data_IF_049374804743
#
_entry.id   IF_049374804743
#
_cell.length_a   1.000
_cell.length_b   1.000
_cell.length_c   1.000
_cell.angle_alpha   90.00
_cell.angle_beta   90.00
_cell.angle_gamma   90.00
#
_symmetry.space_group_name_H-M   'P 1'
#
loop_
_entity.id
_entity.type
_entity.pdbx_description
1 polymer ?
#
# COMPACT_ATOMS: atom_id res chain seq x y z
N UNK A 1 -15.72 32.35 -8.76
CA UNK A 1 -15.83 31.16 -7.65
C UNK A 1 -14.56 31.31 -7.34
N UNK A 2 -14.04 31.84 -5.71
CA UNK A 2 -12.77 31.33 -5.33
C UNK A 2 -12.46 30.03 -5.16
N UNK A 3 -11.81 29.17 -5.36
CA UNK A 3 -11.49 28.08 -4.48
C UNK A 3 -10.92 28.09 -3.14
N UNK A 4 -11.40 26.99 -2.42
CA UNK A 4 -10.90 26.61 -0.87
C UNK A 4 -9.76 26.66 -0.98
N UNK A 5 -9.11 27.03 0.57
CA UNK A 5 -8.23 27.09 1.46
C UNK A 5 -7.98 25.73 1.92
N UNK A 6 -7.36 24.69 1.28
CA UNK A 6 -7.41 23.36 2.50
C UNK A 6 -6.08 23.74 3.54
N UNK A 7 -6.59 24.29 5.07
CA UNK A 7 -5.30 24.06 6.05
C UNK A 7 -5.07 22.89 6.83
N UNK A 8 -6.04 21.69 7.20
CA UNK A 8 -6.19 20.99 7.07
C UNK A 8 -5.32 19.60 7.29
N UNK A 9 -4.00 19.66 6.82
CA UNK A 9 -3.13 18.57 6.41
C UNK A 9 -2.56 17.53 7.56
N UNK A 10 -2.97 18.08 8.71
CA UNK A 10 -3.24 17.52 10.29
C UNK A 10 -3.79 16.19 10.13
N UNK A 11 -5.16 16.48 9.89
CA UNK A 11 -6.51 15.25 9.85
C UNK A 11 -6.57 14.28 8.42
N UNK A 12 -6.15 15.26 7.06
CA UNK A 12 -5.68 14.37 5.74
C UNK A 12 -5.00 14.65 4.93
N UNK A 13 -4.17 14.18 4.08
CA UNK A 13 -3.86 14.91 2.85
C UNK A 13 -4.04 14.25 1.76
N UNK A 14 -4.16 14.79 0.66
CA UNK A 14 -4.39 14.88 -0.69
C UNK A 14 -3.12 14.02 -0.96
N UNK A 15 -3.77 12.54 -1.92
CA UNK A 15 -2.83 11.42 -2.22
C UNK A 15 -1.60 12.03 -3.24
N UNK A 16 -0.21 12.00 -3.23
CA UNK A 16 0.64 12.55 -4.01
C UNK A 16 0.37 11.81 -5.22
N UNK A 17 0.54 12.74 -6.42
CA UNK A 17 0.49 12.00 -7.68
C UNK A 17 1.06 11.04 -8.12
N UNK A 18 2.71 10.83 -7.59
CA UNK A 18 2.94 9.79 -7.80
C UNK A 18 2.57 8.49 -7.39
N UNK A 19 1.63 8.18 -6.31
CA UNK A 19 0.82 7.66 -5.32
C UNK A 19 0.14 7.04 -6.04
N UNK A 20 -1.01 7.91 -6.65
CA UNK A 20 -2.16 7.58 -7.38
C UNK A 20 -1.77 6.96 -9.10
N UNK A 21 -0.75 7.24 -9.19
CA UNK A 21 -0.17 6.60 -10.40
C UNK A 21 0.99 4.90 -10.08
N UNK A 22 1.34 5.08 -8.86
CA UNK A 22 1.51 3.54 -8.81
C UNK A 22 0.41 2.73 -8.63
N UNK A 23 -0.57 3.26 -7.90
CA UNK A 23 -2.11 2.21 -7.47
C UNK A 23 -2.47 1.88 -8.41
N UNK A 24 -2.65 2.86 -9.53
CA UNK A 24 -3.54 2.87 -10.62
C UNK A 24 -3.26 1.07 -11.61
N UNK A 25 -2.79 1.09 -11.73
CA UNK A 25 -2.31 -0.45 -12.36
C UNK A 25 -2.98 -1.91 -11.67
N UNK A 26 -3.21 -1.26 -9.98
CA UNK A 26 -3.96 -2.91 -8.97
C UNK A 26 -5.32 -2.12 -9.11
N UNK A 27 -5.87 -1.04 -9.49
CA UNK A 27 -7.46 -1.03 -9.46
C UNK A 27 -7.41 -1.74 -10.68
N UNK A 28 -7.43 -1.14 -11.66
CA UNK A 28 -7.87 -1.71 -12.99
C UNK A 28 -7.36 -3.13 -13.79
N UNK A 29 -6.10 -3.36 -13.80
CA UNK A 29 -5.41 -4.45 -14.56
C UNK A 29 -4.79 -5.23 -13.58
N UNK A 30 -4.26 -5.09 -12.75
CA UNK A 30 -3.54 -5.99 -11.50
C UNK A 30 -4.29 -6.74 -10.03
N UNK A 31 -5.64 -6.58 -10.14
CA UNK A 31 -6.91 -6.39 -8.96
C UNK A 31 -6.81 -7.73 -8.60
N UNK A 32 -5.71 -9.23 -8.89
CA UNK A 32 -6.25 -10.48 -8.16
C UNK A 32 -5.94 -10.47 -6.61
N UNK A 33 -6.37 -11.00 -5.76
CA UNK A 33 -6.14 -11.48 -4.68
C UNK A 33 -5.01 -11.74 -4.20
N UNK A 34 -4.07 -11.38 -3.30
CA UNK A 34 -2.59 -11.67 -3.10
C UNK A 34 -2.67 -13.03 -2.16
N UNK A 35 -3.66 -13.65 -1.73
CA UNK A 35 -3.86 -14.97 -1.30
C UNK A 35 -4.13 -16.18 -1.82
N UNK A 36 -4.96 -16.12 -3.07
CA UNK A 36 -4.54 -16.86 -4.40
C UNK A 36 -3.70 -17.07 -5.18
N UNK A 37 -3.60 -18.63 -5.23
CA UNK A 37 -2.44 -19.43 -5.70
C UNK A 37 -2.00 -19.35 -7.43
N UNK A 38 -2.88 -18.63 -7.96
CA UNK A 38 -3.15 -18.53 -9.37
C UNK A 38 -2.19 -16.92 -9.68
N UNK A 39 -1.96 -17.20 -11.30
CA UNK A 39 -0.98 -15.96 -11.77
C UNK A 39 -1.56 -14.69 -11.65
N UNK A 40 -2.82 -14.01 -11.22
CA UNK A 40 -3.06 -13.04 -11.17
C UNK A 40 -2.79 -12.64 -9.57
N UNK A 41 -2.82 -13.73 -8.74
CA UNK A 41 -2.49 -13.72 -7.18
C UNK A 41 -1.63 -13.73 -6.79
N UNK A 42 -0.43 -14.12 -7.46
CA UNK A 42 1.07 -13.93 -7.13
C UNK A 42 1.12 -12.96 -7.70
N UNK A 43 1.06 -12.24 -8.83
CA UNK A 43 1.11 -10.95 -9.32
C UNK A 43 0.78 -9.75 -8.03
N UNK A 44 -0.68 -9.92 -7.56
CA UNK A 44 -0.70 -9.14 -6.15
C UNK A 44 0.05 -9.40 -5.40
N UNK A 45 0.35 -10.76 -4.44
CA UNK A 45 1.06 -10.67 -4.06
C UNK A 45 2.64 -10.32 -3.95
N UNK A 46 3.66 -10.47 -5.39
CA UNK A 46 4.69 -9.65 -4.95
C UNK A 46 4.80 -8.44 -4.84
N UNK A 47 3.27 -7.74 -5.26
CA UNK A 47 3.25 -6.15 -5.50
C UNK A 47 2.83 -5.84 -4.00
N UNK A 48 2.70 -6.51 -2.63
CA UNK A 48 2.43 -6.25 -1.48
C UNK A 48 3.40 -6.26 -0.83
N UNK A 49 4.04 -7.27 -0.53
CA UNK A 49 5.29 -7.44 -0.68
C UNK A 49 6.64 -6.81 -0.43
N UNK A 50 6.30 -6.05 -1.96
CA UNK A 50 7.20 -5.21 -2.73
C UNK A 50 7.05 -3.85 -2.15
N UNK A 51 5.62 -3.86 -1.42
CA UNK A 51 5.74 -2.32 -0.95
C UNK A 51 5.43 -2.22 0.58
N UNK A 52 6.09 -3.42 1.53
CA UNK A 52 6.22 -3.84 2.71
C UNK A 52 7.68 -3.87 2.72
N UNK A 53 8.16 -4.47 1.95
CA UNK A 53 9.88 -4.15 1.66
C UNK A 53 10.23 -2.79 1.90
N UNK A 54 9.51 -1.56 1.72
CA UNK A 54 9.94 -0.10 1.23
C UNK A 54 9.25 0.02 2.59
N UNK A 55 8.01 -0.30 3.26
CA UNK A 55 7.84 0.93 4.41
C UNK A 55 8.82 0.11 5.51
N UNK A 56 9.37 -1.24 5.25
CA UNK A 56 9.95 -1.38 6.70
C UNK A 56 11.41 -1.28 6.55
N UNK A 57 12.22 -0.58 5.46
CA UNK A 57 13.24 0.11 4.89
C UNK A 57 12.94 1.32 5.65
N UNK A 58 12.16 2.26 5.36
CA UNK A 58 12.00 3.08 5.47
C UNK A 58 11.71 3.75 7.12
N UNK A 59 11.29 2.40 7.80
CA UNK A 59 10.81 2.84 9.43
C UNK A 59 12.13 1.96 9.94
N UNK A 60 13.07 1.53 9.32
CA UNK A 60 13.94 0.60 9.83
C UNK A 60 13.73 -0.81 10.93
N UNK A 61 12.52 -1.35 10.35
CA UNK A 61 11.72 -2.51 10.60
C UNK A 61 12.55 -3.90 10.76
N UNK A 62 12.53 -4.18 11.28
CA UNK A 62 13.24 -6.36 11.27
C UNK A 62 12.71 -7.16 9.93
N UNK A 63 12.96 -7.82 9.56
CA UNK A 63 12.03 -8.85 8.23
C UNK A 63 11.02 -9.48 9.24
N UNK A 64 10.98 -9.67 10.42
CA UNK A 64 9.72 -9.98 11.43
C UNK A 64 8.68 -9.30 11.50
N UNK A 65 8.92 -7.58 11.95
CA UNK A 65 8.17 -7.09 11.77
C UNK A 65 7.63 -6.50 10.60
N UNK A 66 8.24 -6.46 9.64
CA UNK A 66 8.02 -6.30 8.00
C UNK A 66 6.68 -7.05 7.65
N UNK A 67 6.64 -8.55 8.14
CA UNK A 67 5.96 -9.05 8.30
C UNK A 67 4.02 -8.39 8.78
N UNK A 68 4.23 -7.80 10.07
CA UNK A 68 3.09 -7.43 10.89
C UNK A 68 2.81 -6.40 10.17
N UNK A 69 3.55 -5.47 9.41
CA UNK A 69 2.90 -4.11 8.75
C UNK A 69 1.58 -4.01 8.19
N UNK A 70 1.23 -5.22 7.56
CA UNK A 70 0.29 -5.39 6.57
C UNK A 70 -0.80 -6.29 6.93
N UNK A 71 -0.30 -7.37 7.74
CA UNK A 71 -1.12 -8.35 8.58
C UNK A 71 -1.82 -7.83 9.74
N UNK A 72 -2.99 -6.81 10.06
CA UNK A 72 -3.38 -6.67 11.10
C UNK A 72 -3.25 -7.78 12.19
N UNK A 73 -3.05 -7.31 13.21
CA UNK A 73 -2.22 -8.16 14.55
C UNK A 73 -3.11 -9.81 14.19
N UNK A 74 -3.04 -10.93 14.19
CA UNK A 74 -4.10 -11.93 13.89
C UNK A 74 -3.51 -12.68 15.41
N UNK A 75 -3.32 -11.83 16.40
CA UNK A 75 -2.83 -12.08 17.62
C UNK A 75 -4.10 -12.30 18.47
N UNK A 76 -4.98 -13.43 17.96
CA UNK A 76 -6.33 -14.34 18.81
C UNK A 76 -5.49 -15.67 18.16
#
# INVERSE_FOLDING_TARGET
>A
MKKPIYLDYNATTPLAAEVIRAMQPYQRLKYGNPSSAHAYGNEARFAVEHARAKVAKLIHASPDEAECLVRGHSGL
#
